data_IF_357212493722
#
_entry.id   IF_357212493722
#
_cell.length_a   1.000
_cell.length_b   1.000
_cell.length_c   1.000
_cell.angle_alpha   90.00
_cell.angle_beta   90.00
_cell.angle_gamma   90.00
#
_symmetry.space_group_name_H-M   'P 1'
#
loop_
_entity.id
_entity.type
_entity.pdbx_description
1 polymer ?
#
# COMPACT_ATOMS: atom_id res chain seq x y z
N UNK A 1 16.20 8.34 12.85
CA UNK A 1 14.43 9.40 12.96
C UNK A 1 13.72 8.28 12.56
N UNK A 2 13.10 8.41 11.18
CA UNK A 2 12.60 8.10 10.38
C UNK A 2 12.04 7.03 10.55
N UNK A 3 12.53 5.46 11.49
CA UNK A 3 12.30 4.55 11.37
C UNK A 3 11.53 4.39 13.12
N UNK A 4 12.09 5.37 13.48
CA UNK A 4 11.53 5.92 15.41
C UNK A 4 10.18 6.12 14.95
N UNK A 5 9.92 7.27 14.51
CA UNK A 5 8.45 8.14 13.99
C UNK A 5 7.81 6.57 13.18
N UNK A 6 7.84 6.05 12.62
CA UNK A 6 7.48 4.62 12.26
C UNK A 6 7.27 4.29 12.83
N UNK A 7 8.07 4.02 14.07
CA UNK A 7 7.59 3.03 15.14
C UNK A 7 6.36 3.67 16.14
N UNK A 8 6.61 4.86 16.79
CA UNK A 8 5.78 5.60 17.78
C UNK A 8 4.45 5.46 16.83
N UNK A 9 4.30 5.59 15.56
CA UNK A 9 3.10 6.20 15.19
C UNK A 9 2.65 4.66 15.05
N UNK A 10 2.94 3.34 14.64
CA UNK A 10 2.60 2.30 15.28
C UNK A 10 2.44 1.70 16.53
N UNK A 11 2.95 2.28 17.30
CA UNK A 11 2.49 2.34 18.93
C UNK A 11 1.13 2.91 19.35
N UNK A 12 1.43 4.03 18.78
CA UNK A 12 0.04 4.47 18.65
C UNK A 12 -1.23 4.45 18.98
N UNK A 13 -1.08 3.39 16.98
CA UNK A 13 -2.34 2.66 16.52
C UNK A 13 -2.36 1.85 17.32
N UNK A 14 -1.66 0.99 17.99
CA UNK A 14 -1.84 -0.01 18.62
C UNK A 14 -2.94 0.41 20.15
N UNK A 15 -2.14 1.86 20.76
CA UNK A 15 -3.24 2.09 22.04
C UNK A 15 -4.82 2.78 21.14
N UNK A 16 -4.83 3.42 20.34
CA UNK A 16 -6.11 3.17 19.50
C UNK A 16 -6.86 2.29 19.19
N UNK A 17 -5.87 0.67 19.17
CA UNK A 17 -6.80 0.16 19.31
C UNK A 17 -7.18 -0.98 20.24
N UNK A 18 -6.76 -0.79 21.14
CA UNK A 18 -6.85 -0.40 23.03
C UNK A 18 -8.28 0.18 23.21
N UNK A 19 -7.94 1.30 23.41
CA UNK A 19 -9.11 2.61 23.33
C UNK A 19 -10.41 2.06 22.79
N UNK A 20 -10.17 1.22 21.46
CA UNK A 20 -11.73 1.02 20.70
C UNK A 20 -12.32 -0.38 21.75
N UNK A 21 -11.86 -1.11 22.32
CA UNK A 21 -12.00 -2.02 22.93
C UNK A 21 -13.01 -1.58 23.97
N UNK A 22 -12.21 -0.43 24.71
CA UNK A 22 -13.15 -0.26 26.50
C UNK A 22 -13.92 1.00 25.47
N UNK A 23 -14.24 1.39 24.90
CA UNK A 23 -15.29 2.23 24.09
C UNK A 23 -16.13 1.72 23.92
N UNK A 24 -16.06 0.76 22.98
CA UNK A 24 -17.63 -0.34 22.70
C UNK A 24 -17.82 -0.70 23.48
N UNK A 25 -16.79 -1.34 24.68
CA UNK A 25 -17.95 -2.12 26.26
C UNK A 25 -18.19 -0.96 26.78
N UNK A 26 -17.65 0.16 27.28
CA UNK A 26 -18.98 1.38 27.53
C UNK A 26 -20.37 1.61 26.69
N UNK A 27 -20.16 1.69 25.31
CA UNK A 27 -21.09 1.94 24.77
C UNK A 27 -21.91 -0.03 25.06
N UNK A 28 -21.80 -0.74 25.01
CA UNK A 28 -22.68 -2.10 25.27
C UNK A 28 -23.04 -2.30 26.52
N UNK A 29 -22.35 -1.72 27.73
CA UNK A 29 -23.17 -1.48 28.66
C UNK A 29 -23.04 -0.64 29.51
N UNK A 30 -23.28 0.80 29.44
CA UNK A 30 -23.05 2.15 29.65
C UNK A 30 -23.69 2.57 31.54
N UNK A 31 -24.61 1.77 31.58
CA UNK A 31 -25.00 2.24 33.24
C UNK A 31 -23.80 1.37 34.40
N UNK A 32 -23.51 0.23 33.73
CA UNK A 32 -22.63 -0.27 34.47
C UNK A 32 -21.19 0.22 34.77
N UNK A 33 -20.99 1.08 33.57
CA UNK A 33 -19.41 1.40 33.00
C UNK A 33 -19.30 2.87 33.41
N UNK A 34 -20.34 3.58 34.27
CA UNK A 34 -20.36 5.14 34.33
C UNK A 34 -20.78 6.07 33.55
N UNK A 35 -21.81 5.67 32.78
CA UNK A 35 -22.46 6.32 31.48
C UNK A 35 -21.60 7.40 31.45
N UNK A 36 -22.91 8.54 31.20
CA UNK A 36 -22.47 9.53 30.09
C UNK A 36 -21.33 10.18 30.52
N UNK A 37 -20.35 10.17 32.07
CA UNK A 37 -18.77 11.09 32.45
C UNK A 37 -18.22 10.24 31.95
N UNK A 38 -17.96 8.98 32.21
CA UNK A 38 -16.91 8.14 31.22
C UNK A 38 -16.75 8.33 29.92
N UNK A 39 -18.20 8.40 28.99
CA UNK A 39 -18.38 8.64 27.59
C UNK A 39 -17.32 10.11 27.29
N UNK A 40 -17.47 11.39 28.08
CA UNK A 40 -16.44 12.16 28.01
C UNK A 40 -15.15 12.49 28.13
N UNK A 41 -14.95 11.24 29.39
CA UNK A 41 -13.70 10.63 29.57
C UNK A 41 -13.08 10.51 28.27
N UNK A 42 -13.30 9.29 27.87
CA UNK A 42 -12.75 8.43 26.65
C UNK A 42 -12.81 9.54 25.46
N UNK A 43 -13.58 10.43 25.24
CA UNK A 43 -13.61 11.21 23.83
C UNK A 43 -12.39 12.15 24.45
N UNK A 44 -11.91 12.21 25.70
CA UNK A 44 -11.27 13.26 25.94
C UNK A 44 -9.66 12.39 25.66
N UNK A 45 -9.51 11.42 26.13
CA UNK A 45 -8.77 10.29 26.03
C UNK A 45 -8.31 10.21 24.21
N UNK A 46 -9.30 9.76 23.54
CA UNK A 46 -9.18 9.67 22.03
C UNK A 46 -8.47 10.99 21.60
N UNK A 47 -8.76 12.40 21.65
CA UNK A 47 -8.18 13.10 21.57
C UNK A 47 -6.64 13.39 21.44
N UNK A 48 -6.63 12.79 23.13
CA UNK A 48 -5.03 12.71 23.52
C UNK A 48 -4.33 11.87 22.93
N UNK A 49 -4.69 10.81 22.17
CA UNK A 49 -4.24 9.96 21.31
C UNK A 49 -3.91 10.56 20.01
N UNK A 50 -5.31 10.89 19.48
CA UNK A 50 -5.23 11.29 17.55
C UNK A 50 -4.56 12.06 17.01
N UNK A 51 -4.22 13.27 17.86
CA UNK A 51 -3.70 14.92 18.21
C UNK A 51 -2.29 14.28 18.14
N UNK A 52 -1.79 13.92 19.13
CA UNK A 52 -0.17 13.41 18.99
C UNK A 52 0.13 12.44 17.75
N UNK A 53 -0.69 11.39 17.39
CA UNK A 53 -0.77 10.69 16.17
C UNK A 53 -0.96 11.76 14.49
N UNK A 54 -1.67 12.37 14.78
CA UNK A 54 -2.07 13.15 13.41
C UNK A 54 -0.47 13.93 13.34
N UNK A 55 0.22 14.59 14.26
CA UNK A 55 1.41 15.30 14.44
C UNK A 55 2.29 14.17 13.95
N UNK A 56 2.77 13.40 14.42
CA UNK A 56 4.02 12.54 13.92
C UNK A 56 3.80 11.89 12.84
N UNK A 57 2.42 11.82 12.16
CA UNK A 57 2.30 11.20 11.54
C UNK A 57 2.49 12.51 10.00
N UNK A 58 2.66 13.43 10.35
CA UNK A 58 2.64 14.26 9.11
C UNK A 58 3.91 15.14 9.24
N UNK A 59 4.79 15.23 10.44
CA UNK A 59 6.03 14.77 10.28
C UNK A 59 6.67 14.13 10.15
N UNK A 60 6.60 12.77 9.74
CA UNK A 60 7.30 11.33 9.64
C UNK A 60 6.95 12.06 8.04
N UNK A 61 5.87 12.60 7.24
CA UNK A 61 5.73 12.35 6.05
C UNK A 61 6.74 13.62 5.11
N UNK A 62 6.78 14.55 6.26
CA UNK A 62 7.88 15.93 6.10
C UNK A 62 9.25 15.54 5.85
N UNK A 63 9.81 15.13 7.26
CA UNK A 63 10.83 14.16 7.10
C UNK A 63 11.28 13.34 6.03
N UNK A 64 10.13 12.66 5.49
CA UNK A 64 10.56 11.29 4.69
C UNK A 64 10.70 11.87 3.28
N UNK A 65 10.06 13.26 2.38
CA UNK A 65 9.99 14.11 1.87
C UNK A 65 11.31 14.79 1.55
N UNK A 66 12.01 15.32 2.88
CA UNK A 66 13.09 15.91 2.95
C UNK A 66 14.36 14.98 2.86
N UNK A 67 13.92 13.80 3.25
CA UNK A 67 15.18 12.38 2.95
C UNK A 67 15.32 12.25 1.72
N UNK A 68 13.78 12.13 0.98
CA UNK A 68 13.66 11.10 -0.65
C UNK A 68 14.43 12.58 -1.53
N UNK A 69 14.07 14.00 -1.10
CA UNK A 69 15.12 15.14 -1.82
C UNK A 69 16.61 15.34 -1.63
N UNK A 70 16.98 15.21 -0.32
CA UNK A 70 18.10 15.21 -0.12
C UNK A 70 19.31 13.87 -0.95
N UNK A 71 18.35 13.12 -0.84
CA UNK A 71 19.45 11.58 -1.54
C UNK A 71 19.43 11.78 -3.36
N UNK A 72 18.32 12.39 -3.51
CA UNK A 72 18.47 12.44 -5.09
C UNK A 72 19.36 13.76 -5.33
N UNK A 73 19.29 14.72 -4.40
CA UNK A 73 20.85 15.59 -4.29
C UNK A 73 21.65 15.15 -4.42
N UNK A 74 22.06 14.31 -3.63
CA UNK A 74 23.51 13.73 -3.54
C UNK A 74 23.38 12.72 -4.98
N UNK A 75 22.55 12.28 -5.47
CA UNK A 75 23.11 11.48 -6.61
C UNK A 75 23.15 12.50 -8.05
N UNK A 76 22.61 13.73 -7.84
CA UNK A 76 22.66 14.58 -8.68
C UNK A 76 24.01 15.17 -8.77
N UNK A 77 23.96 15.60 -7.34
CA UNK A 77 25.65 16.11 -7.11
C UNK A 77 27.05 15.28 -7.74
N UNK A 78 26.71 13.89 -7.49
CA UNK A 78 27.58 13.15 -7.86
C UNK A 78 27.78 12.57 -9.03
N UNK A 79 26.52 12.53 -9.95
CA UNK A 79 27.27 12.30 -11.40
C UNK A 79 26.75 13.43 -12.53
N UNK A 80 26.31 14.67 -12.42
CA UNK A 80 27.18 15.99 -12.64
C UNK A 80 28.31 15.99 -12.87
N UNK A 81 28.96 16.42 -12.23
CA UNK A 81 30.71 16.17 -12.42
C UNK A 81 31.12 14.92 -13.48
N UNK A 82 31.08 13.62 -13.35
CA UNK A 82 31.25 12.97 -13.87
C UNK A 82 30.96 12.93 -15.48
N UNK A 83 29.68 13.38 -15.36
CA UNK A 83 28.82 13.24 -16.75
C UNK A 83 29.80 14.72 -17.78
N UNK A 84 29.92 16.00 -17.08
CA UNK A 84 30.59 16.69 -17.47
C UNK A 84 32.52 16.77 -17.79
N UNK A 85 32.54 14.83 -17.24
CA UNK A 85 34.38 15.11 -17.00
C UNK A 85 34.61 13.90 -18.09
N UNK A 86 33.73 13.43 -18.91
CA UNK A 86 33.29 12.13 -19.63
C UNK A 86 33.53 12.31 -21.36
N UNK A 87 34.27 12.01 -21.98
CA UNK A 87 33.93 12.19 -23.36
C UNK A 87 32.59 10.70 -23.81
N UNK A 88 32.43 10.19 -23.56
CA UNK A 88 31.21 8.94 -23.94
C UNK A 88 30.06 9.94 -24.58
N UNK A 89 29.12 9.70 -25.15
CA UNK A 89 27.94 9.84 -25.71
C UNK A 89 27.53 9.18 -24.96
N UNK A 90 26.53 9.47 -23.66
CA UNK A 90 25.65 8.82 -22.62
C UNK A 90 24.59 8.88 -23.63
N UNK A 91 23.43 8.20 -24.36
CA UNK A 91 22.05 8.36 -24.71
C UNK A 91 21.30 8.67 -23.37
N UNK A 92 20.51 9.66 -23.43
CA UNK A 92 19.24 9.87 -22.54
C UNK A 92 19.89 10.01 -20.72
N UNK A 93 21.53 10.85 -21.16
CA UNK A 93 21.80 11.08 -19.73
C UNK A 93 20.88 12.30 -18.81
N UNK A 94 20.36 13.30 -19.52
CA UNK A 94 19.70 14.61 -18.87
C UNK A 94 18.59 13.68 -18.01
N UNK A 95 17.88 12.91 -18.75
CA UNK A 95 17.29 11.90 -18.25
C UNK A 95 17.30 11.74 -17.08
N UNK A 96 18.19 10.33 -17.20
CA UNK A 96 18.98 9.68 -16.02
C UNK A 96 18.99 10.80 -14.71
N UNK A 97 19.80 12.05 -15.00
CA UNK A 97 19.95 12.76 -13.40
C UNK A 97 19.20 13.43 -13.38
N UNK A 98 17.95 13.67 -14.45
CA UNK A 98 16.61 14.78 -13.75
C UNK A 98 15.74 13.36 -13.09
N UNK A 99 15.26 12.73 -14.05
CA UNK A 99 13.96 12.17 -13.76
C UNK A 99 14.60 10.55 -12.78
N UNK A 100 15.19 10.02 -13.45
CA UNK A 100 15.59 8.74 -12.62
C UNK A 100 16.30 8.83 -11.34
N UNK A 101 17.23 9.31 -11.07
CA UNK A 101 17.51 10.01 -9.93
C UNK A 101 16.46 10.46 -9.20
N UNK A 102 15.21 10.95 -9.24
CA UNK A 102 14.38 11.95 -8.39
C UNK A 102 13.48 10.19 -8.14
N UNK A 103 13.41 9.41 -9.23
CA UNK A 103 11.83 8.56 -8.87
C UNK A 103 12.54 7.09 -8.12
N UNK A 104 13.93 7.59 -8.14
CA UNK A 104 14.66 6.00 -7.27
C UNK A 104 14.53 6.52 -5.78
N UNK A 105 15.15 8.05 -6.18
CA UNK A 105 15.21 8.56 -4.42
C UNK A 105 13.78 8.52 -3.98
N UNK A 106 12.49 8.92 -4.14
CA UNK A 106 11.85 8.78 -3.75
C UNK A 106 10.95 7.24 -3.91
N UNK A 107 10.88 6.09 -4.68
CA UNK A 107 10.46 5.49 -4.75
C UNK A 107 11.31 4.05 -3.63
N UNK A 108 12.77 4.17 -3.26
CA UNK A 108 13.37 3.56 -2.66
C UNK A 108 12.38 4.36 -0.73
N UNK A 109 12.51 5.38 -0.82
CA UNK A 109 11.98 6.06 0.26
C UNK A 109 10.62 5.40 0.84
N UNK A 110 10.04 5.42 0.02
CA UNK A 110 8.43 4.92 0.36
C UNK A 110 8.05 3.31 0.25
N UNK A 111 9.29 2.45 -0.35
CA UNK A 111 9.08 1.17 -0.35
C UNK A 111 9.73 0.88 1.00
N UNK A 112 10.79 1.59 1.02
CA UNK A 112 11.66 0.93 2.22
C UNK A 112 10.96 1.11 3.57
N UNK A 113 10.54 2.52 3.76
CA UNK A 113 9.59 2.86 5.00
C UNK A 113 7.92 2.22 5.03
N UNK A 114 7.28 2.34 3.83
CA UNK A 114 6.32 1.20 3.69
C UNK A 114 6.61 -0.18 4.75
N UNK A 115 7.59 -0.75 3.91
CA UNK A 115 8.16 -2.50 4.55
C UNK A 115 8.41 -2.27 6.03
N UNK A 116 9.32 -1.06 6.61
CA UNK A 116 9.49 -1.06 7.84
C UNK A 116 8.16 -0.94 8.71
N UNK A 117 7.12 -0.25 8.18
CA UNK A 117 5.77 -0.20 9.03
C UNK A 117 5.15 -1.48 8.93
N UNK A 118 4.61 -2.08 8.10
CA UNK A 118 4.18 -3.56 7.77
C UNK A 118 5.42 -4.46 8.44
N UNK A 119 6.49 -4.52 8.44
CA UNK A 119 6.75 -5.10 9.64
C UNK A 119 7.09 -5.20 11.27
N UNK A 120 6.69 -4.03 11.59
CA UNK A 120 6.22 -3.07 12.97
C UNK A 120 5.23 -3.70 13.22
N UNK A 121 4.12 -3.40 12.03
CA UNK A 121 2.68 -3.45 12.30
C UNK A 121 2.21 -5.21 12.23
N UNK A 122 3.00 -5.93 11.98
CA UNK A 122 3.21 -7.47 12.25
C UNK A 122 3.50 -7.84 13.22
N UNK A 123 4.51 -7.43 14.23
CA UNK A 123 5.12 -7.56 15.37
C UNK A 123 4.06 -7.38 16.38
N UNK A 124 3.90 -6.41 15.95
CA UNK A 124 3.00 -4.90 17.23
C UNK A 124 1.77 -5.99 17.29
N UNK A 125 0.92 -6.32 16.28
CA UNK A 125 -0.25 -7.08 16.44
C UNK A 125 -1.01 -8.29 16.33
N UNK A 126 0.27 -9.00 15.70
CA UNK A 126 0.03 -10.79 15.86
C UNK A 126 0.24 -11.16 17.31
N UNK A 127 0.42 -10.84 18.24
CA UNK A 127 0.77 -10.93 19.91
C UNK A 127 -0.99 -10.51 20.34
N UNK A 128 -1.72 -9.45 19.84
CA UNK A 128 -2.83 -8.92 19.84
C UNK A 128 -3.77 -9.87 19.60
N UNK A 129 -3.84 -10.87 18.51
CA UNK A 129 -4.86 -11.65 17.90
C UNK A 129 -4.71 -12.99 18.55
N UNK A 130 -3.30 -13.22 19.27
CA UNK A 130 -2.57 -14.07 19.53
C UNK A 130 -3.85 -14.22 21.09
N UNK A 131 -3.33 -13.17 21.50
CA UNK A 131 -3.96 -12.98 23.04
C UNK A 131 -5.50 -13.02 22.75
N UNK A 132 -6.14 -12.67 21.83
CA UNK A 132 -7.55 -12.16 21.73
C UNK A 132 -8.35 -13.40 21.21
N UNK A 133 -7.42 -14.35 20.61
CA UNK A 133 -7.94 -16.12 20.27
C UNK A 133 -8.73 -16.50 21.49
N UNK A 134 -8.74 -16.33 22.49
CA UNK A 134 -9.32 -16.75 23.78
C UNK A 134 -10.75 -16.79 23.68
N UNK A 135 -11.67 -17.39 23.78
CA UNK A 135 -13.33 -17.11 24.41
C UNK A 135 -13.72 -17.57 22.94
N UNK A 136 -13.07 -18.50 22.23
CA UNK A 136 -13.78 -18.63 21.13
C UNK A 136 -15.15 -19.62 21.28
N UNK A 137 -16.39 -19.37 20.92
CA UNK A 137 -17.52 -19.92 20.53
C UNK A 137 -17.63 -21.35 19.63
N UNK A 138 -16.60 -21.40 18.29
CA UNK A 138 -16.69 -22.36 17.15
C UNK A 138 -15.44 -23.49 17.93
N UNK A 139 -16.31 -24.23 17.80
CA UNK A 139 -15.01 -25.30 18.43
C UNK A 139 -14.27 -25.78 18.02
N UNK A 140 -13.92 -25.38 16.53
CA UNK A 140 -12.51 -25.48 15.86
C UNK A 140 -11.56 -24.58 15.88
N UNK A 141 -11.66 -23.64 16.25
CA UNK A 141 -11.18 -22.27 16.67
C UNK A 141 -10.86 -22.51 18.13
N UNK A 142 -10.58 -22.71 18.97
CA UNK A 142 -10.68 -23.58 20.56
C UNK A 142 -9.22 -23.88 20.43
N UNK A 143 -8.19 -22.75 19.68
CA UNK A 143 -7.09 -23.12 20.42
C UNK A 143 -5.94 -21.98 20.28
N UNK A 144 -4.61 -22.02 20.70
CA UNK A 144 -4.34 -20.73 21.05
C UNK A 144 -3.69 -20.04 19.65
N UNK A 145 -3.96 -18.51 19.61
CA UNK A 145 -3.46 -18.18 18.35
C UNK A 145 -4.21 -18.07 17.27
N UNK A 146 -5.42 -19.02 17.27
CA UNK A 146 -6.71 -19.06 16.39
C UNK A 146 -6.80 -18.26 14.98
N UNK A 147 -6.77 -16.64 15.77
CA UNK A 147 -6.98 -15.80 15.17
C UNK A 147 -5.52 -15.13 14.14
N UNK A 148 -5.09 -15.60 14.76
CA UNK A 148 -3.68 -15.33 13.99
C UNK A 148 -3.46 -15.89 12.62
N UNK A 149 -3.72 -17.51 13.06
CA UNK A 149 -3.86 -18.69 11.55
C UNK A 149 -4.69 -18.34 10.68
N UNK A 150 -5.73 -17.74 11.50
CA UNK A 150 -6.77 -17.67 10.47
C UNK A 150 -6.51 -16.05 9.56
N UNK A 151 -5.86 -15.22 10.78
CA UNK A 151 -5.78 -13.60 9.70
C UNK A 151 -4.55 -13.95 8.58
N UNK A 152 -3.51 -15.25 8.92
CA UNK A 152 -2.67 -15.22 7.67
C UNK A 152 -3.04 -16.27 6.97
N UNK A 153 -3.84 -17.28 6.97
CA UNK A 153 -4.32 -17.64 5.70
C UNK A 153 -5.04 -16.86 5.17
N UNK A 154 -6.06 -16.03 5.53
CA UNK A 154 -7.37 -15.48 4.76
C UNK A 154 -6.33 -14.49 4.15
N UNK A 155 -5.49 -13.75 4.66
CA UNK A 155 -4.58 -12.43 3.83
C UNK A 155 -3.67 -13.21 2.72
N UNK A 156 -2.97 -14.55 3.02
CA UNK A 156 -1.85 -15.38 1.89
C UNK A 156 -3.03 -15.52 0.83
N UNK A 157 -4.06 -16.21 1.22
CA UNK A 157 -5.28 -16.79 0.53
C UNK A 157 -5.85 -15.80 -0.67
N UNK A 158 -6.18 -14.63 -0.19
CA UNK A 158 -6.76 -13.40 -0.83
C UNK A 158 -5.75 -12.58 -1.50
N UNK A 159 -4.15 -12.92 -0.99
CA UNK A 159 -2.98 -12.01 -2.18
C UNK A 159 -3.06 -13.39 -2.87
N UNK A 160 -3.20 -14.85 -2.90
CA UNK A 160 -2.67 -15.72 -3.83
C UNK A 160 -3.80 -15.36 -4.83
N UNK A 161 -5.08 -15.42 -4.52
CA UNK A 161 -6.51 -15.31 -5.91
C UNK A 161 -6.03 -13.65 -6.43
N UNK A 162 -5.98 -13.25 -5.42
CA UNK A 162 -5.31 -11.05 -6.12
C UNK A 162 -4.59 -11.61 -7.18
N UNK A 163 -3.04 -11.79 -7.15
CA UNK A 163 -2.07 -12.69 -7.63
C UNK A 163 -2.59 -13.14 -9.01
N UNK A 164 -3.37 -14.51 -8.93
CA UNK A 164 -3.92 -14.77 -10.35
C UNK A 164 -4.71 -14.16 -10.40
N UNK A 165 -6.57 -13.34 -10.10
CA UNK A 165 -6.86 -12.63 -11.05
C UNK A 165 -5.66 -11.36 -11.91
N UNK A 166 -4.81 -10.61 -11.23
CA UNK A 166 -4.43 -9.39 -11.80
C UNK A 166 -3.28 -10.26 -13.00
N UNK A 167 -3.01 -11.06 -12.96
CA UNK A 167 -1.56 -11.86 -13.53
C UNK A 167 -1.69 -10.74 -14.74
N UNK A 168 -2.42 -11.13 -15.68
CA UNK A 168 -2.78 -10.50 -16.97
C UNK A 168 -2.55 -9.32 -17.08
N UNK A 169 -2.65 -8.33 -15.45
CA UNK A 169 -2.84 -6.51 -16.10
C UNK A 169 -1.15 -5.92 -16.33
N UNK A 170 -0.64 -6.26 -15.64
CA UNK A 170 0.94 -5.39 -16.47
C UNK A 170 1.11 -6.06 -18.27
N UNK A 171 0.78 -7.32 -18.60
CA UNK A 171 0.64 -7.32 -19.84
C UNK A 171 0.27 -6.36 -20.83
N UNK A 172 -1.30 -6.35 -20.51
CA UNK A 172 -1.81 -5.81 -21.22
C UNK A 172 -2.06 -4.08 -20.95
N UNK A 173 -1.36 -3.72 -19.65
CA UNK A 173 -0.67 -2.38 -19.53
C UNK A 173 0.42 -2.08 -20.87
N UNK A 174 1.31 -2.93 -20.48
CA UNK A 174 2.49 -3.21 -21.21
C UNK A 174 2.06 -2.86 -22.91
N UNK A 175 1.06 -3.77 -23.18
CA UNK A 175 0.63 -3.38 -24.97
C UNK A 175 -0.27 -2.51 -25.18
N UNK A 176 -1.05 -1.79 -24.22
CA UNK A 176 -1.62 -0.56 -23.88
C UNK A 176 -0.51 0.95 -24.15
N UNK A 177 0.21 0.69 -23.39
CA UNK A 177 1.63 1.90 -23.50
C UNK A 177 2.23 1.73 -25.12
N UNK A 178 2.65 0.30 -25.31
CA UNK A 178 3.10 0.57 -26.81
C UNK A 178 1.70 0.95 -28.05
N UNK A 179 0.89 0.54 -28.18
CA UNK A 179 -0.29 1.05 -28.43
C UNK A 179 -0.11 2.62 -28.83
N UNK A 180 -0.04 3.61 -27.49
CA UNK A 180 -0.40 4.71 -27.63
C UNK A 180 0.98 5.25 -27.94
N UNK A 181 2.07 4.77 -27.82
CA UNK A 181 3.51 5.23 -28.05
C UNK A 181 3.50 5.27 -29.70
N UNK A 182 2.87 3.91 -30.25
CA UNK A 182 2.71 4.36 -31.93
C UNK A 182 2.36 4.96 -31.92
N UNK A 183 0.86 5.42 -32.01
CA UNK A 183 -0.25 6.88 -32.17
C UNK A 183 0.29 7.89 -31.72
N UNK A 184 1.17 8.41 -30.81
CA UNK A 184 1.92 9.24 -30.49
C UNK A 184 3.01 9.69 -31.53
N UNK A 185 3.74 8.48 -31.62
CA UNK A 185 5.11 9.02 -32.94
C UNK A 185 4.49 9.33 -34.14
N UNK A 186 3.29 8.90 -35.00
CA UNK A 186 3.02 9.50 -36.32
C UNK A 186 1.84 10.74 -35.92
N UNK A 187 1.16 11.09 -34.51
CA UNK A 187 0.89 12.55 -34.18
C UNK A 187 2.07 13.60 -34.13
N UNK A 188 3.42 13.21 -33.67
CA UNK A 188 4.31 13.75 -33.76
C UNK A 188 4.91 14.64 -35.10
N UNK A 189 4.90 13.42 -35.90
CA UNK A 189 5.80 13.38 -37.40
C UNK A 189 4.33 14.61 -38.32
N UNK A 190 2.92 14.25 -37.85
CA UNK A 190 2.47 15.14 -38.10
C UNK A 190 1.92 16.71 -37.98
N UNK A 191 2.81 16.47 -36.61
CA UNK A 191 2.68 18.35 -35.63
C UNK A 191 3.91 18.90 -36.88
N UNK A 192 4.80 18.53 -37.06
CA UNK A 192 5.74 19.06 -37.53
C UNK A 192 6.07 19.29 -38.94
N UNK A 193 5.16 18.24 -39.94
CA UNK A 193 4.81 18.61 -41.48
C UNK A 193 2.93 17.79 -41.23
N UNK A 194 1.94 18.54 -41.41
CA UNK A 194 0.44 18.28 -41.30
C UNK A 194 0.23 17.75 -42.86
N UNK A 195 1.14 17.62 -44.29
CA UNK A 195 0.87 16.70 -45.62
C UNK A 195 1.69 14.98 -45.14
N UNK A 196 1.83 14.96 -43.99
CA UNK A 196 2.86 13.65 -43.46
C UNK A 196 1.85 12.63 -42.67
N UNK A 197 0.54 14.05 -42.29
CA UNK A 197 -0.82 12.85 -41.31
C UNK A 197 -1.14 12.01 -43.15
N UNK A 198 -1.41 10.64 -42.66
CA UNK A 198 -2.06 9.98 -43.35
C UNK A 198 -3.38 9.57 -42.21
N UNK A 199 -4.30 10.06 -42.66
CA UNK A 199 -5.99 9.91 -42.05
C UNK A 199 -6.32 8.74 -41.31
N UNK A 200 -6.11 7.81 -42.48
CA UNK A 200 -6.81 6.74 -42.33
C UNK A 200 -5.66 5.49 -41.32
N UNK A 201 -4.62 5.79 -41.79
CA UNK A 201 -3.36 5.06 -40.86
C UNK A 201 -3.43 5.86 -39.38
N UNK A 202 -3.78 6.75 -38.95
CA UNK A 202 -4.29 7.19 -37.71
C UNK A 202 -5.22 6.95 -37.07
N UNK A 203 -6.03 6.59 -37.93
CA UNK A 203 -7.19 5.72 -37.34
C UNK A 203 -7.40 4.61 -36.79
N UNK A 204 -6.70 3.56 -37.86
CA UNK A 204 -5.88 2.16 -37.44
C UNK A 204 -5.30 2.38 -36.61
N UNK A 205 -4.44 3.47 -36.37
CA UNK A 205 -3.63 2.92 -34.85
C UNK A 205 -4.71 4.00 -33.70
N UNK A 206 -5.23 4.63 -33.69
CA UNK A 206 -6.64 4.88 -32.72
C UNK A 206 -7.31 3.55 -32.49
N UNK A 207 -7.54 2.44 -33.68
CA UNK A 207 -8.77 1.69 -33.36
C UNK A 207 -7.96 0.49 -32.93
N UNK A 208 -6.47 0.21 -32.44
CA UNK A 208 -5.88 -0.64 -31.94
C UNK A 208 -5.28 0.04 -30.62
N UNK A 209 -5.36 1.44 -30.36
CA UNK A 209 -5.51 1.66 -28.98
C UNK A 209 -6.82 1.12 -28.18
N UNK A 210 -7.85 1.83 -28.76
CA UNK A 210 -9.45 1.22 -28.18
C UNK A 210 -9.39 0.14 -28.54
N UNK A 211 -9.19 -0.74 -29.11
CA UNK A 211 -9.10 -2.45 -28.32
C UNK A 211 -8.27 -2.69 -27.73
N UNK A 212 -7.25 -2.55 -27.40
CA UNK A 212 -6.22 -2.56 -26.29
C UNK A 212 -7.13 -2.01 -24.95
N UNK A 213 -7.65 -1.13 -24.90
CA UNK A 213 -8.44 -0.95 -23.73
C UNK A 213 -9.15 -1.25 -23.42
N UNK A 214 -10.39 -1.40 -24.07
CA UNK A 214 -11.14 -2.24 -23.85
C UNK A 214 -11.00 -3.59 -23.48
N UNK A 215 -9.82 -4.14 -23.76
CA UNK A 215 -9.36 -5.44 -22.83
C UNK A 215 -8.59 -5.36 -21.73
N UNK A 216 -8.29 -4.36 -21.86
CA UNK A 216 -7.43 -4.00 -20.52
C UNK A 216 -8.56 -3.37 -19.02
N UNK A 217 -10.07 -2.87 -19.54
CA UNK A 217 -11.01 -2.08 -18.70
C UNK A 217 -12.03 -3.52 -18.08
N UNK A 218 -12.16 -4.82 -19.08
CA UNK A 218 -12.65 -5.65 -18.76
C UNK A 218 -11.88 -6.49 -18.07
N UNK A 219 -10.35 -6.58 -18.21
CA UNK A 219 -9.88 -7.11 -16.64
C UNK A 219 -9.60 -6.63 -15.65
N UNK A 220 -9.43 -4.96 -15.82
CA UNK A 220 -9.65 -4.38 -14.39
C UNK A 220 -10.64 -4.27 -14.02
N UNK A 221 -12.27 -4.50 -15.33
CA UNK A 221 -13.43 -4.87 -14.13
C UNK A 221 -13.51 -6.13 -12.96
N UNK A 222 -12.63 -7.30 -13.47
CA UNK A 222 -12.84 -8.36 -12.57
C UNK A 222 -11.61 -8.59 -11.93
N UNK A 223 -10.72 -7.73 -11.73
CA UNK A 223 -10.09 -7.71 -10.79
C UNK A 223 -10.49 -6.69 -9.29
N UNK A 224 -10.95 -5.61 -10.27
CA UNK A 224 -11.74 -4.66 -9.29
C UNK A 224 -13.13 -5.24 -8.34
N UNK A 225 -14.15 -6.47 -9.29
CA UNK A 225 -14.91 -7.22 -8.64
C UNK A 225 -14.63 -7.80 -7.70
N UNK A 226 -13.20 -8.56 -7.89
CA UNK A 226 -12.69 -9.69 -7.30
C UNK A 226 -12.05 -9.02 -5.59
N UNK A 227 -11.24 -7.47 -5.76
CA UNK A 227 -10.84 -6.79 -4.67
C UNK A 227 -11.84 -5.74 -4.10
N UNK A 228 -12.67 -5.60 -3.97
CA UNK A 228 -14.15 -5.56 -3.79
C UNK A 228 -14.55 -6.11 -3.13
N UNK A 229 -14.82 -7.32 -3.25
CA UNK A 229 -15.37 -8.34 -2.89
C UNK A 229 -14.82 -9.10 -1.57
N UNK A 230 -13.36 -9.84 -1.86
CA UNK A 230 -12.37 -9.77 -0.76
C UNK A 230 -12.36 -8.45 0.64
N UNK A 231 -12.21 -6.93 0.32
CA UNK A 231 -12.45 -6.11 1.15
C UNK A 231 -13.37 -6.21 1.76
N UNK A 232 -14.70 -6.41 1.24
CA UNK A 232 -16.42 -6.61 1.88
C UNK A 232 -16.15 -7.71 2.79
N UNK A 233 -15.26 -8.77 2.19
CA UNK A 233 -15.91 -9.85 2.99
C UNK A 233 -15.12 -9.62 4.28
N UNK A 234 -14.02 -9.40 4.06
CA UNK A 234 -12.66 -8.88 5.25
C UNK A 234 -13.21 -7.91 5.92
N UNK A 235 -13.97 -6.65 5.91
CA UNK A 235 -14.67 -6.03 7.29
C UNK A 235 -15.89 -7.11 8.06
N UNK A 236 -16.62 -7.90 7.24
CA UNK A 236 -18.26 -8.66 7.79
C UNK A 236 -16.79 -10.09 8.64
N UNK A 237 -15.80 -10.46 8.18
CA UNK A 237 -14.95 -12.09 9.04
C UNK A 237 -15.03 -11.96 9.93
N UNK A 238 -13.98 -11.33 11.04
CA UNK A 238 -14.02 -11.31 12.16
C UNK A 238 -15.47 -11.77 12.49
N UNK A 239 -15.99 -10.72 12.37
CA UNK A 239 -17.82 -10.61 13.33
C UNK A 239 -18.38 -12.06 12.75
N UNK A 240 -18.20 -12.50 11.67
CA UNK A 240 -18.65 -13.99 11.21
C UNK A 240 -17.90 -15.14 12.57
N UNK A 241 -17.01 -14.87 12.87
CA UNK A 241 -16.08 -15.72 13.55
C UNK A 241 -15.93 -15.39 14.86
N UNK A 242 -16.59 -14.12 15.41
CA UNK A 242 -16.40 -14.35 16.64
C UNK A 242 -18.44 -13.80 16.96
N UNK A 243 -18.86 -13.05 16.44
CA UNK A 243 -20.24 -12.94 16.71
C UNK A 243 -21.01 -14.34 17.30
N UNK A 244 -21.15 -15.35 17.18
CA UNK A 244 -21.53 -17.04 18.00
C UNK A 244 -20.82 -16.24 19.84
N UNK A 245 -19.91 -16.35 19.99
CA UNK A 245 -18.84 -15.67 21.02
C UNK A 245 -19.68 -14.58 21.61
N UNK A 246 -20.24 -13.46 20.87
CA UNK A 246 -20.46 -12.41 21.51
C UNK A 246 -22.21 -12.71 21.68
N UNK A 247 -22.41 -13.25 21.38
CA UNK A 247 -24.24 -13.92 21.75
C UNK A 247 -24.33 -14.90 22.96
N UNK A 248 -23.35 -15.52 23.37
CA UNK A 248 -23.11 -16.72 24.27
C UNK A 248 -22.63 -16.00 25.69
N UNK A 249 -22.28 -14.11 25.30
CA UNK A 249 -21.87 -13.51 26.42
C UNK A 249 -20.18 -13.62 26.59
N UNK A 250 -19.38 -15.11 25.92
CA UNK A 250 -18.07 -15.02 26.31
C UNK A 250 -17.31 -14.19 26.07
N UNK A 251 -17.64 -13.52 24.66
CA UNK A 251 -16.69 -11.73 24.33
C UNK A 251 -17.49 -10.74 24.94
N UNK A 252 -17.31 -9.69 24.68
CA UNK A 252 -17.26 -8.30 24.46
C UNK A 252 -17.45 -7.63 23.18
N UNK A 253 -18.17 -7.04 23.03
CA UNK A 253 -18.55 -5.73 21.35
C UNK A 253 -17.29 -5.09 21.52
N UNK A 254 -16.41 -4.53 22.47
CA UNK A 254 -14.60 -3.90 22.39
C UNK A 254 -13.66 -5.00 21.89
N UNK A 255 -13.64 -6.68 22.13
CA UNK A 255 -13.01 -7.74 21.62
C UNK A 255 -13.35 -7.31 20.36
N UNK A 256 -14.49 -8.07 19.73
CA UNK A 256 -14.46 -7.78 18.18
C UNK A 256 -14.33 -6.75 17.86
N UNK A 257 -14.22 -5.55 18.04
CA UNK A 257 -14.19 -4.30 17.59
C UNK A 257 -12.41 -4.46 17.50
N UNK A 258 -11.83 -4.77 18.41
CA UNK A 258 -10.32 -4.48 18.72
C UNK A 258 -9.76 -6.06 17.58
N UNK A 259 -10.55 -7.07 17.84
CA UNK A 259 -10.15 -8.17 16.69
C UNK A 259 -10.20 -7.36 15.16
N UNK A 260 -11.33 -6.96 14.71
CA UNK A 260 -11.33 -6.70 13.87
C UNK A 260 -10.71 -5.59 12.93
N UNK A 261 -9.89 -4.76 13.95
CA UNK A 261 -9.03 -3.82 14.03
C UNK A 261 -7.45 -4.67 13.23
N UNK A 262 -7.23 -5.13 14.37
CA UNK A 262 -6.10 -5.81 14.47
C UNK A 262 -6.38 -7.27 12.93
N UNK A 263 -6.88 -7.53 12.74
CA UNK A 263 -6.85 -8.45 11.90
C UNK A 263 -6.97 -7.52 10.16
N UNK A 264 -7.19 -6.78 10.11
CA UNK A 264 -7.46 -5.46 8.88
C UNK A 264 -5.57 -5.19 9.27
N UNK A 265 -5.38 -4.84 10.07
CA UNK A 265 -3.97 -3.93 10.16
C UNK A 265 -2.68 -5.61 9.66
N UNK A 266 -3.29 -6.51 10.33
CA UNK A 266 -2.14 -7.70 10.29
C UNK A 266 -2.42 -8.70 8.45
N UNK A 267 -3.63 -8.09 8.01
CA UNK A 267 -4.03 -8.15 6.35
C UNK A 267 -3.19 -7.28 5.66
N UNK A 268 -3.37 -5.92 5.80
CA UNK A 268 -2.40 -5.21 5.01
C UNK A 268 -1.47 -4.96 5.50
N UNK A 269 -0.46 -5.36 6.41
CA UNK A 269 0.72 -5.69 6.18
C UNK A 269 1.28 -6.78 5.35
N UNK A 270 0.79 -8.11 5.84
CA UNK A 270 0.83 -9.25 4.62
C UNK A 270 0.95 -8.79 2.88
N UNK A 271 -0.52 -8.35 2.64
CA UNK A 271 -0.38 -7.94 1.52
C UNK A 271 0.30 -6.56 0.63
N UNK A 272 0.87 -6.18 1.69
CA UNK A 272 1.75 -4.95 1.58
C UNK A 272 2.84 -4.89 0.19
N UNK A 273 3.98 -6.18 0.22
CA UNK A 273 4.78 -6.44 -1.01
C UNK A 273 3.86 -7.09 -2.30
N UNK A 274 2.63 -7.01 -2.05
CA UNK A 274 2.32 -7.58 -3.78
C UNK A 274 1.03 -6.21 -4.08
N UNK A 275 0.50 -5.41 -2.82
CA UNK A 275 0.36 -4.17 -3.65
C UNK A 275 0.70 -3.33 -3.68
N UNK A 276 2.10 -3.61 -3.50
CA UNK A 276 3.29 -2.67 -4.32
C UNK A 276 4.35 -3.12 -5.22
N UNK A 277 3.87 -4.04 -5.74
CA UNK A 277 4.35 -5.02 -6.48
C UNK A 277 4.93 -4.01 -7.97
N UNK A 278 4.16 -3.98 -8.96
CA UNK A 278 4.54 -2.55 -9.31
C UNK A 278 5.83 -1.18 -9.29
N UNK A 279 5.57 -1.11 -7.87
CA UNK A 279 6.23 -0.05 -7.59
C UNK A 279 8.03 -0.56 -7.64
N UNK A 280 7.91 -1.79 -6.91
CA UNK A 280 8.94 -2.79 -6.66
C UNK A 280 9.86 -3.01 -8.01
N UNK A 281 8.61 -3.47 -9.33
CA UNK A 281 9.55 -3.61 -10.74
C UNK A 281 9.91 -2.26 -10.88
N UNK A 282 9.10 -1.21 -10.92
CA UNK A 282 9.53 -0.11 -11.72
C UNK A 282 10.74 0.39 -10.59
N UNK A 283 10.98 0.20 -9.39
CA UNK A 283 12.25 0.42 -9.10
C UNK A 283 13.43 -0.11 -9.53
N UNK A 284 13.02 -1.21 -9.60
CA UNK A 284 14.32 -2.19 -9.91
C UNK A 284 14.88 -1.89 -11.68
N UNK A 285 13.60 -1.27 -12.44
CA UNK A 285 13.84 -0.98 -13.81
C UNK A 285 15.01 0.12 -13.61
N UNK A 286 14.95 1.32 -13.10
CA UNK A 286 15.32 2.46 -12.30
C UNK A 286 16.80 2.21 -12.01
N UNK A 287 16.78 1.86 -10.82
CA UNK A 287 18.04 0.58 -10.47
C UNK A 287 18.60 0.11 -11.92
N UNK A 288 18.62 -0.90 -12.64
CA UNK A 288 19.48 -1.31 -13.40
C UNK A 288 19.40 0.19 -14.69
N UNK A 289 18.68 1.18 -14.80
CA UNK A 289 19.51 2.20 -15.76
C UNK A 289 20.31 3.36 -15.37
N UNK A 290 20.38 3.37 -14.00
CA UNK A 290 21.39 4.01 -13.23
C UNK A 290 22.38 3.37 -13.13
N UNK A 291 22.25 1.94 -12.86
CA UNK A 291 23.86 1.39 -12.99
C UNK A 291 24.66 1.23 -14.42
N UNK A 292 23.69 1.04 -15.19
CA UNK A 292 24.18 1.48 -16.33
C UNK A 292 25.00 2.47 -17.07
N UNK A 293 23.93 4.45 -16.36
CA UNK A 293 24.44 4.87 -17.04
C UNK A 293 25.93 5.05 -15.82
N UNK A 294 26.15 4.63 -14.21
CA UNK A 294 27.18 4.65 -13.67
C UNK A 294 28.21 4.41 -14.45
N UNK A 295 28.25 2.74 -15.20
CA UNK A 295 29.56 1.84 -15.70
C UNK A 295 29.36 2.87 -17.15
N UNK A 296 28.77 3.81 -17.86
CA UNK A 296 28.96 4.39 -19.02
C UNK A 296 30.01 5.87 -18.54
N UNK A 297 30.08 6.12 -17.21
CA UNK A 297 30.49 7.51 -16.86
C UNK A 297 31.75 6.52 -15.82
N UNK A 298 31.83 5.71 -15.77
CA UNK A 298 33.43 5.10 -15.67
C UNK A 298 34.47 5.17 -16.05
#
# INVERSE_FOLDING_TARGET
VLVALVFITVQQTVKLNAWYGEFYDLLQKPEQAGGLEKFWDFMAQFAWIAFPFMLLRSLETYLASHFAFRWRQALTEEYLPRWQGTDAIVEGASQRIQEDCMRFARQTENLGLGLVRAVLTLLSFIPILWALSTGMAIAWLQFEGSLFWVALVTALGGTAISWFVGIRLPGLEYNNQRTEAALRKDLVYAEDDRSRMDLPTVLELFMGVRLNNFRLFNHYAYFHLWSNFYSQVMVIFPYLLMGPSLFTGLITLGVIQQVGNAFGKVNDAFSYLIDRWTDITELRSIYKRLSEFERALA
#
